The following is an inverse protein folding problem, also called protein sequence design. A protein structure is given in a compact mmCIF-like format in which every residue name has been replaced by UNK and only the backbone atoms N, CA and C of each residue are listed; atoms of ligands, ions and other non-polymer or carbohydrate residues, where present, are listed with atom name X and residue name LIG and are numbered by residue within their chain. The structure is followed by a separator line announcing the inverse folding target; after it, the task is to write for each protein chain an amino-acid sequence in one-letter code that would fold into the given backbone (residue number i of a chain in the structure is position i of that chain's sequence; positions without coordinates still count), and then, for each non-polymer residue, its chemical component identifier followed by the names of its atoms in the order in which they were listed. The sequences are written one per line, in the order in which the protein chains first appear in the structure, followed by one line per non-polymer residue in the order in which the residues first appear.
data_IF_195168305475
#
_entry.id   IF_195168305475
#
_cell.length_a   1.000
_cell.length_b   1.000
_cell.length_c   1.000
_cell.angle_alpha   90.00
_cell.angle_beta   90.00
_cell.angle_gamma   90.00
#
_symmetry.space_group_name_H-M   'P 1'
#
loop_
_entity.id
_entity.type
_entity.pdbx_description
1 polymer ?
#
# COMPACT_ATOMS: atom_id res chain seq x y z
N UNK A 1 -13.89 11.55 5.23
CA UNK A 1 -15.04 10.82 4.19
C UNK A 1 -14.99 11.24 3.03
N UNK A 2 -15.38 12.32 2.36
CA UNK A 2 -15.77 12.97 1.47
C UNK A 2 -14.75 12.68 0.31
N UNK A 3 -13.62 13.28 1.07
CA UNK A 3 -11.82 13.22 -0.14
C UNK A 3 -11.42 11.06 -0.36
N UNK A 4 -11.83 10.51 0.70
CA UNK A 4 -12.63 9.08 0.02
C UNK A 4 -12.85 8.74 -0.97
N UNK A 5 -14.12 9.06 -0.89
CA UNK A 5 -15.26 9.22 -1.65
C UNK A 5 -14.97 10.11 -3.10
N UNK A 6 -14.53 10.69 -3.41
CA UNK A 6 -13.35 11.47 -4.40
C UNK A 6 -12.40 10.39 -5.03
N UNK A 7 -11.67 9.85 -4.15
CA UNK A 7 -10.46 9.15 -4.60
C UNK A 7 -11.26 7.80 -5.58
N UNK A 8 -12.11 7.21 -4.49
CA UNK A 8 -12.96 5.93 -5.38
C UNK A 8 -13.66 6.26 -6.33
N UNK A 9 -13.93 7.28 -6.35
CA UNK A 9 -15.12 8.09 -7.63
C UNK A 9 -13.87 8.30 -8.90
N UNK A 10 -12.63 8.61 -8.43
CA UNK A 10 -11.84 9.21 -9.45
C UNK A 10 -11.14 8.08 -10.24
N UNK A 11 -10.52 7.11 -9.28
CA UNK A 11 -10.00 5.36 -9.98
C UNK A 11 -11.25 4.97 -10.38
N UNK A 12 -12.61 5.06 -10.53
CA UNK A 12 -13.42 4.44 -11.33
C UNK A 12 -13.77 3.07 -10.32
N UNK A 13 -13.84 3.26 -9.15
CA UNK A 13 -14.19 2.12 -7.68
C UNK A 13 -14.95 0.91 -8.49
N UNK A 14 -16.58 1.81 -8.56
CA UNK A 14 -17.29 1.13 -9.25
C UNK A 14 -17.64 0.08 -10.44
N UNK A 15 -16.44 0.26 -10.92
CA UNK A 15 -16.48 -0.49 -12.42
C UNK A 15 -15.61 -1.20 -12.14
N UNK A 16 -14.35 -0.93 -11.09
CA UNK A 16 -13.68 -2.38 -10.51
C UNK A 16 -14.31 -3.45 -9.82
N UNK A 17 -15.33 -2.54 -9.32
CA UNK A 17 -15.82 -4.10 -8.04
C UNK A 17 -16.74 -5.35 -9.51
N UNK A 18 -17.14 -4.33 -10.41
CA UNK A 18 -17.94 -4.99 -11.51
C UNK A 18 -16.58 -6.16 -12.39
N UNK A 19 -15.74 -5.70 -11.99
CA UNK A 19 -14.61 -7.13 -12.95
C UNK A 19 -14.99 -7.97 -12.93
N UNK A 20 -14.88 -9.05 -14.16
CA UNK A 20 -14.47 -10.53 -14.06
C UNK A 20 -14.08 -11.08 -13.94
N UNK A 21 -12.30 -10.53 -14.41
CA UNK A 21 -11.49 -10.47 -14.28
C UNK A 21 -10.44 -9.81 -14.23
N UNK A 22 -8.85 -10.48 -14.09
CA UNK A 22 -7.92 -8.96 -13.20
C UNK A 22 -7.81 -8.70 -15.09
N UNK A 23 -7.77 -8.84 -15.92
CA UNK A 23 -7.71 -8.27 -17.42
C UNK A 23 -8.44 -6.85 -17.20
N UNK A 24 -10.34 -7.26 -17.25
CA UNK A 24 -11.07 -6.69 -16.91
C UNK A 24 -11.23 -5.88 -15.82
N UNK A 25 -10.35 -5.84 -14.74
CA UNK A 25 -9.81 -4.95 -13.70
C UNK A 25 -9.30 -3.76 -13.89
N UNK A 26 -8.08 -4.37 -15.26
CA UNK A 26 -6.91 -3.68 -15.67
C UNK A 26 -7.35 -2.19 -17.09
N UNK A 27 -8.25 -2.86 -17.21
CA UNK A 27 -9.41 -2.26 -17.70
C UNK A 27 -10.01 -0.93 -17.46
N UNK A 28 -10.82 -1.44 -16.61
CA UNK A 28 -11.35 -0.16 -16.05
C UNK A 28 -11.10 0.73 -15.00
N UNK A 29 -9.97 0.39 -14.59
CA UNK A 29 -9.30 1.09 -13.47
C UNK A 29 -8.60 2.56 -14.24
N UNK A 30 -8.93 4.08 -13.54
CA UNK A 30 -8.83 4.97 -14.16
C UNK A 30 -7.72 5.44 -13.54
N UNK A 31 -6.47 4.86 -13.58
CA UNK A 31 -5.35 5.37 -12.53
C UNK A 31 -4.32 6.78 -13.28
N UNK A 32 -5.08 8.28 -13.40
CA UNK A 32 -4.96 9.45 -13.92
C UNK A 32 -5.00 10.06 -13.15
N UNK A 33 -5.49 10.62 -12.60
CA UNK A 33 -5.47 11.59 -12.19
C UNK A 33 -4.78 11.65 -10.66
N UNK A 34 -5.45 10.83 -10.11
CA UNK A 34 -5.42 10.74 -8.83
C UNK A 34 -4.33 9.64 -8.41
N UNK A 35 -3.65 8.97 -9.03
CA UNK A 35 -2.08 8.11 -8.92
C UNK A 35 -1.34 8.63 -9.93
N UNK A 36 -1.13 9.61 -9.99
CA UNK A 36 0.34 9.64 -11.15
C UNK A 36 1.59 9.12 -10.65
N UNK A 37 1.89 9.23 -12.55
CA UNK A 37 3.57 8.56 -12.00
C UNK A 37 4.19 9.96 -11.65
N UNK A 38 4.40 9.75 -10.48
CA UNK A 38 5.55 10.43 -9.56
C UNK A 38 7.35 10.31 -9.70
N UNK A 39 7.77 10.94 -10.35
CA UNK A 39 9.39 11.14 -10.03
C UNK A 39 9.84 11.19 -9.01
N UNK A 40 11.14 9.92 -9.01
CA UNK A 40 11.56 9.63 -7.51
C UNK A 40 12.56 11.01 -7.32
N UNK A 41 12.53 11.74 -5.98
CA UNK A 41 13.12 12.90 -5.79
C UNK A 41 12.28 13.86 -5.22
N UNK A 42 10.83 14.12 -6.51
CA UNK A 42 9.94 15.32 -6.44
C UNK A 42 9.57 15.05 -4.73
N UNK A 43 9.76 16.66 -4.06
CA UNK A 43 8.96 16.83 -3.07
C UNK A 43 7.62 16.74 -2.42
N UNK A 44 7.43 15.91 -1.79
CA UNK A 44 5.80 15.25 -1.24
C UNK A 44 4.55 16.65 -1.57
N UNK A 45 4.64 17.54 -1.22
CA UNK A 45 3.91 18.63 -0.93
C UNK A 45 3.44 19.20 -2.95
N UNK A 46 4.42 18.70 -3.71
CA UNK A 46 4.24 18.74 -5.08
C UNK A 46 3.82 17.56 -5.76
N UNK A 47 3.80 16.10 -4.99
CA UNK A 47 3.53 14.71 -5.81
C UNK A 47 2.31 14.80 -6.48
N UNK A 48 1.41 15.66 -5.97
CA UNK A 48 0.31 14.91 -6.82
C UNK A 48 -0.31 16.32 -7.03
N UNK A 49 -1.28 16.24 -8.10
CA UNK A 49 -1.99 17.50 -8.47
C UNK A 49 -2.80 18.56 -7.38
N UNK A 50 -2.90 19.58 -7.94
CA UNK A 50 -3.17 20.12 -6.80
C UNK A 50 -4.79 20.13 -6.60
N UNK A 51 -5.51 20.23 -6.04
CA UNK A 51 -6.42 19.92 -4.99
C UNK A 51 -7.13 18.40 -5.63
N UNK A 52 -6.14 17.33 -5.66
CA UNK A 52 -6.34 16.27 -5.81
C UNK A 52 -7.21 15.45 -4.73
N UNK A 53 -7.57 14.43 -4.43
CA UNK A 53 -7.77 13.55 -3.34
C UNK A 53 -6.73 13.28 -3.04
N UNK A 54 -5.44 13.04 -3.35
CA UNK A 54 -3.78 12.49 -2.59
C UNK A 54 -3.80 13.85 -2.08
N UNK A 55 -3.90 14.75 -2.80
CA UNK A 55 -2.96 16.29 -2.53
C UNK A 55 -3.93 16.66 -1.36
N UNK A 56 -5.25 16.44 -0.95
CA UNK A 56 -6.16 16.97 -0.36
C UNK A 56 -5.57 15.73 1.09
N UNK A 57 -5.38 14.30 1.22
CA UNK A 57 -4.93 13.47 2.10
C UNK A 57 -3.90 14.03 2.70
N UNK A 58 -2.34 13.94 1.99
CA UNK A 58 -1.13 14.77 1.86
C UNK A 58 -1.04 15.29 2.98
N UNK A 59 -1.99 16.87 2.39
CA UNK A 59 -1.89 18.33 3.28
C UNK A 59 -2.82 17.89 4.27
N UNK A 60 -3.19 16.94 4.41
CA UNK A 60 -4.10 17.06 6.21
C UNK A 60 -3.03 17.26 7.59
N UNK A 61 -3.57 18.02 7.95
CA UNK A 61 -2.54 18.36 9.33
C UNK A 61 -2.30 17.42 10.16
N UNK A 62 -2.62 16.11 9.99
CA UNK A 62 -2.30 14.93 10.95
C UNK A 62 -1.42 14.23 9.94
N UNK A 63 -1.92 14.03 9.04
CA UNK A 63 -0.83 13.67 8.07
C UNK A 63 0.52 14.16 8.10
N UNK A 64 0.88 15.22 7.28
CA UNK A 64 1.64 16.31 7.22
C UNK A 64 2.34 16.55 8.15
N UNK A 65 1.86 17.06 9.65
CA UNK A 65 2.52 16.46 11.11
C UNK A 65 3.13 15.03 11.20
N UNK A 66 2.37 13.91 11.52
CA UNK A 66 2.95 12.81 11.26
C UNK A 66 4.41 12.71 10.72
N UNK A 67 4.29 12.90 9.16
CA UNK A 67 5.36 12.76 8.35
C UNK A 67 6.08 13.57 8.66
N UNK A 68 6.15 14.78 8.66
CA UNK A 68 7.35 15.55 9.14
C UNK A 68 8.28 15.28 10.53
N UNK A 69 7.02 14.77 11.47
CA UNK A 69 7.65 14.33 12.71
C UNK A 69 8.52 12.83 12.85
N UNK A 70 8.12 12.14 11.49
CA UNK A 70 9.31 10.73 11.75
C UNK A 70 10.37 11.79 10.38
N UNK A 71 10.40 12.29 9.15
CA UNK A 71 11.09 11.82 8.19
C UNK A 71 11.94 13.46 8.04
N UNK A 72 11.55 14.33 8.90
CA UNK A 72 11.43 16.14 8.53
C UNK A 72 10.62 16.96 7.38
N UNK A 73 10.76 18.01 7.52
CA UNK A 73 10.11 18.84 6.77
C UNK A 73 10.27 18.82 5.31
N UNK A 74 11.60 18.53 4.85
CA UNK A 74 11.61 18.47 3.41
C UNK A 74 11.82 17.31 2.56
N UNK A 75 10.66 16.46 3.22
CA UNK A 75 10.57 14.70 2.48
C UNK A 75 10.28 15.05 0.74
N UNK A 76 10.37 14.39 0.26
CA UNK A 76 11.25 13.64 -0.97
C UNK A 76 10.05 12.34 -0.71
N UNK A 77 9.34 12.13 -2.65
CA UNK A 77 8.74 11.05 -2.53
C UNK A 77 10.05 9.85 -3.26
N UNK A 78 10.18 8.44 -3.04
CA UNK A 78 10.75 8.17 -4.05
C UNK A 78 10.08 7.14 -4.92
N UNK A 79 9.39 6.52 -4.71
CA UNK A 79 8.36 6.13 -5.76
C UNK A 79 7.32 5.81 -5.00
N UNK A 80 6.06 5.57 -6.03
CA UNK A 80 4.47 5.06 -5.83
C UNK A 80 3.62 3.82 -6.45
N UNK A 81 2.93 3.14 -6.09
CA UNK A 81 1.95 2.38 -6.49
C UNK A 81 0.82 1.97 -6.07
N UNK A 82 0.10 1.27 -6.89
CA UNK A 82 -1.30 0.88 -6.52
C UNK A 82 -1.12 -0.64 -6.29
N UNK A 83 -1.14 -1.23 -4.87
CA UNK A 83 -1.04 -2.27 -4.70
C UNK A 83 -2.62 -3.40 -4.68
N UNK A 84 -2.68 -4.24 -5.36
CA UNK A 84 -3.95 -4.80 -5.41
C UNK A 84 -4.23 -6.23 -5.07
N UNK A 85 -4.94 -6.87 -4.14
CA UNK A 85 -5.35 -8.10 -3.38
C UNK A 85 -6.52 -8.81 -4.10
N UNK A 86 -6.07 -9.26 -5.31
CA UNK A 86 -7.53 -9.91 -6.17
C UNK A 86 -8.09 -11.18 -5.54
N UNK A 87 -9.12 -11.29 -5.22
CA UNK A 87 -9.97 -12.31 -4.27
C UNK A 87 -9.57 -13.84 -4.99
N UNK A 88 -9.31 -14.64 -4.61
CA UNK A 88 -9.36 -15.94 -5.10
C UNK A 88 -9.78 -16.45 -6.45
N UNK A 89 -11.25 -16.45 -6.61
CA UNK A 89 -11.93 -16.27 -7.63
C UNK A 89 -11.29 -15.64 -8.98
N UNK A 90 -10.70 -14.77 -9.19
CA UNK A 90 -9.99 -14.27 -10.49
C UNK A 90 -8.84 -15.18 -10.96
N UNK A 91 -8.77 -16.15 -9.69
CA UNK A 91 -7.64 -17.33 -10.08
C UNK A 91 -7.56 -18.64 -11.13
N UNK A 92 -9.27 -18.89 -10.81
CA UNK A 92 -9.58 -20.44 -11.17
C UNK A 92 -9.63 -20.98 -12.28
N UNK A 93 -8.60 -20.27 -13.18
CA UNK A 93 -8.15 -21.31 -14.64
C UNK A 93 -6.89 -22.09 -13.94
N UNK A 94 -6.87 -22.70 -14.67
CA UNK A 94 -6.03 -24.60 -14.45
C UNK A 94 -4.23 -24.39 -14.20
N UNK A 95 -3.92 -23.16 -14.21
CA UNK A 95 -2.47 -23.09 -13.87
C UNK A 95 -2.10 -21.50 -13.40
N UNK A 96 -2.84 -21.13 -12.38
CA UNK A 96 -2.87 -19.62 -12.09
C UNK A 96 -3.73 -20.15 -10.53
N UNK A 97 -2.30 -19.86 -9.45
CA UNK A 97 -2.30 -19.72 -7.94
C UNK A 97 -2.32 -18.67 -7.48
N UNK A 98 -3.33 -18.03 -6.49
CA UNK A 98 -2.84 -16.55 -5.87
C UNK A 98 -1.91 -17.03 -4.87
N UNK A 99 -0.39 -16.24 -5.35
CA UNK A 99 0.28 -16.43 -3.87
C UNK A 99 0.09 -15.06 -3.19
N UNK A 100 0.30 -15.45 -2.04
CA UNK A 100 0.82 -14.41 -1.27
C UNK A 100 2.31 -13.58 -1.40
N UNK A 101 2.13 -11.89 -1.51
CA UNK A 101 3.52 -11.72 -1.22
C UNK A 101 4.57 -12.34 -0.62
N UNK A 102 5.99 -12.23 -0.78
CA UNK A 102 6.76 -13.03 0.29
C UNK A 102 6.97 -12.14 1.34
N UNK A 103 7.64 -12.55 2.40
CA UNK A 103 7.85 -11.28 3.16
C UNK A 103 9.47 -10.75 3.21
N UNK A 104 9.51 -9.56 3.10
CA UNK A 104 10.37 -8.45 2.41
C UNK A 104 10.92 -6.97 3.27
N UNK A 105 11.68 -6.30 3.24
CA UNK A 105 11.93 -5.51 3.60
C UNK A 105 12.05 -4.25 2.21
N UNK A 106 11.48 -2.70 2.04
CA UNK A 106 11.33 -2.07 0.69
C UNK A 106 12.88 -1.11 1.07
N UNK A 107 13.64 -1.33 2.21
CA UNK A 107 15.28 -0.45 2.52
C UNK A 107 15.64 -1.42 3.27
N UNK A 108 16.89 -1.72 2.51
CA UNK A 108 18.27 -2.12 3.04
C UNK A 108 19.02 -1.52 4.01
N UNK A 109 19.24 -0.02 3.57
CA UNK A 109 19.75 0.98 4.12
C UNK A 109 19.50 1.44 5.89
N UNK A 110 20.34 1.23 6.18
CA UNK A 110 20.66 1.51 7.78
C UNK A 110 19.64 2.56 7.80
N UNK A 111 18.56 1.98 9.10
CA UNK A 111 17.95 3.14 9.71
C UNK A 111 18.80 4.25 10.80
N UNK A 112 19.48 3.68 11.16
CA UNK A 112 19.97 4.76 12.05
C UNK A 112 21.23 6.20 10.73
N UNK A 113 21.29 5.95 9.31
CA UNK A 113 21.87 6.68 8.99
C UNK A 113 20.79 7.12 7.72
N UNK A 114 19.67 6.86 7.76
CA UNK A 114 18.68 7.20 6.61
C UNK A 114 17.16 6.87 7.43
N UNK A 115 16.17 7.77 7.14
CA UNK A 115 15.00 7.25 7.49
C UNK A 115 14.49 7.41 6.53
N UNK A 116 13.66 6.05 6.25
CA UNK A 116 12.40 6.05 5.40
C UNK A 116 11.34 5.56 5.87
N UNK A 117 9.89 6.05 5.20
CA UNK A 117 8.59 5.02 5.68
C UNK A 117 7.84 5.25 4.18
N UNK A 118 7.08 4.30 4.15
CA UNK A 118 6.27 3.77 3.53
C UNK A 118 4.55 4.06 4.04
N UNK A 119 4.21 4.87 3.03
CA UNK A 119 2.21 5.36 3.20
C UNK A 119 1.62 4.55 2.58
N UNK A 120 0.57 3.86 3.51
CA UNK A 120 -0.29 2.99 2.90
C UNK A 120 -1.60 3.98 2.98
N UNK A 121 -2.02 4.39 2.18
CA UNK A 121 -3.40 4.34 1.74
C UNK A 121 -4.36 3.65 1.69
N UNK A 122 -5.65 3.29 2.72
CA UNK A 122 -6.64 2.01 2.19
C UNK A 122 -7.91 2.81 2.10
N UNK A 123 -8.16 3.09 0.47
CA UNK A 123 -9.35 3.53 0.39
C UNK A 123 -10.57 2.75 0.70
N UNK A 124 -10.87 1.20 0.71
CA UNK A 124 -11.59 1.00 1.14
C UNK A 124 -11.65 -0.01 2.53
N UNK A 125 -12.23 -0.63 3.53
CA UNK A 125 -12.29 -1.50 4.49
C UNK A 125 -11.46 -2.90 3.88
N UNK A 126 -10.62 -3.05 4.85
CA UNK A 126 -9.60 -4.25 4.88
C UNK A 126 -9.94 -5.16 5.91
N UNK A 127 -10.34 -6.69 5.74
CA UNK A 127 -10.98 -7.40 6.46
C UNK A 127 -9.74 -8.36 6.55
N UNK A 128 -10.05 -9.32 7.60
CA UNK A 128 -8.97 -10.44 7.85
C UNK A 128 -8.62 -11.29 6.79
N UNK A 129 -10.12 -11.55 5.85
CA UNK A 129 -9.97 -12.37 4.78
C UNK A 129 -9.78 -11.56 3.29
N UNK A 130 -9.61 -10.25 3.68
CA UNK A 130 -8.76 -9.65 2.18
C UNK A 130 -7.40 -10.13 2.45
N UNK A 131 -7.18 -10.48 3.22
CA UNK A 131 -5.25 -10.77 2.91
C UNK A 131 -4.59 -9.50 2.50
N UNK A 132 -4.67 -8.62 3.97
CA UNK A 132 -4.32 -7.26 3.73
C UNK A 132 -2.94 -7.06 4.18
N UNK A 133 -2.18 -6.63 3.96
CA UNK A 133 -0.60 -6.71 4.50
C UNK A 133 0.01 -7.05 5.77
N UNK A 134 0.16 -8.13 6.11
CA UNK A 134 1.36 -8.71 6.95
C UNK A 134 2.56 -8.01 7.07
N UNK A 135 2.68 -8.00 8.47
CA UNK A 135 4.32 -7.13 9.12
C UNK A 135 4.49 -7.70 10.64
N UNK A 136 5.80 -6.91 10.69
CA UNK A 136 6.41 -7.72 11.63
C UNK A 136 6.76 -6.78 12.43
N UNK A 137 6.51 -6.32 13.63
CA UNK A 137 6.53 -5.34 14.51
C UNK A 137 7.92 -5.52 15.47
N UNK A 138 8.79 -4.40 15.41
CA UNK A 138 10.39 -4.43 15.86
C UNK A 138 11.47 -5.20 14.70
N UNK A 139 11.06 -5.33 14.05
CA UNK A 139 12.05 -5.79 12.91
C UNK A 139 13.08 -5.36 11.87
N UNK A 140 12.67 -3.57 11.81
CA UNK A 140 13.13 -2.64 11.14
C UNK A 140 14.35 -2.48 11.10
N UNK A 141 14.12 -2.74 12.49
CA UNK A 141 16.20 -2.60 12.98
C UNK A 141 16.95 -3.94 13.05
N UNK A 142 16.52 -4.66 11.73
CA UNK A 142 16.97 -6.06 11.63
C UNK A 142 17.53 -6.10 10.98
N UNK A 143 18.42 -6.03 9.79
CA UNK A 143 19.03 -5.78 8.33
C UNK A 143 19.29 -7.29 8.26
N UNK A 144 19.09 -8.00 7.12
CA UNK A 144 18.92 -9.67 6.77
C UNK A 144 18.78 -9.55 5.15
N UNK A 145 19.35 -10.93 5.01
CA UNK A 145 19.12 -10.90 3.45
C UNK A 145 18.04 -11.50 3.15
N UNK A 146 16.95 -10.57 2.58
CA UNK A 146 15.71 -10.98 1.85
C UNK A 146 15.44 -12.15 1.33
N UNK A 147 16.43 -13.36 1.08
CA UNK A 147 16.40 -14.87 0.37
C UNK A 147 15.89 -15.42 1.92
N UNK A 148 16.36 -15.04 2.77
CA UNK A 148 16.16 -15.72 4.49
C UNK A 148 14.76 -15.62 4.83
N UNK A 149 14.00 -14.10 4.43
CA UNK A 149 12.86 -14.09 5.21
C UNK A 149 11.63 -14.19 4.20
N UNK A 150 12.09 -14.26 2.80
CA UNK A 150 11.14 -14.76 1.55
C UNK A 150 10.88 -16.54 1.85
N UNK A 151 11.43 -16.70 2.23
CA UNK A 151 10.87 -18.39 2.43
C UNK A 151 9.73 -18.76 3.46
N UNK A 152 9.68 -17.59 4.77
CA UNK A 152 8.41 -17.80 6.03
C UNK A 152 7.49 -16.86 5.41
N UNK A 153 6.37 -17.27 5.54
CA UNK A 153 5.17 -16.65 4.94
C UNK A 153 4.15 -16.70 6.18
N UNK A 154 4.70 -17.08 7.45
CA UNK A 154 4.08 -17.23 8.62
C UNK A 154 4.95 -17.44 9.55
N UNK A 155 5.14 -15.93 10.18
CA UNK A 155 6.23 -15.73 11.56
C UNK A 155 5.36 -15.72 12.97
N UNK A 156 6.06 -15.60 13.72
CA UNK A 156 5.57 -15.64 14.87
C UNK A 156 5.79 -14.27 15.30
N UNK A 157 4.25 -13.70 15.79
CA UNK A 157 3.88 -12.36 16.35
C UNK A 157 4.04 -11.43 15.49
N UNK A 158 3.84 -12.34 13.74
CA UNK A 158 2.95 -11.67 12.61
C UNK A 158 1.87 -10.67 12.98
N UNK A 159 1.49 -9.86 12.81
CA UNK A 159 -0.02 -9.33 12.61
C UNK A 159 -0.14 -8.87 10.85
N UNK A 160 -1.36 -8.79 10.93
CA UNK A 160 -2.09 -7.91 9.43
C UNK A 160 -2.88 -7.24 9.61
N UNK A 161 -3.02 -6.16 8.53
CA UNK A 161 -3.72 -4.79 8.45
C UNK A 161 -4.88 -5.29 8.35
N UNK A 162 -6.03 -4.78 9.09
CA UNK A 162 -7.78 -4.96 9.34
C UNK A 162 -7.56 -3.33 9.86
N UNK A 163 -8.40 -2.60 8.74
CA UNK A 163 -8.82 -1.03 9.03
C UNK A 163 -10.00 -0.72 8.32
N UNK A 164 -10.60 0.33 8.82
CA UNK A 164 -11.70 1.03 8.16
C UNK A 164 -11.33 1.99 6.82
N UNK A 165 -12.00 1.89 5.55
CA UNK A 165 -12.04 3.02 4.65
C UNK A 165 -11.17 4.22 5.65
N UNK A 166 -10.48 5.03 4.56
CA UNK A 166 -9.84 6.09 4.79
C UNK A 166 -8.49 5.80 5.72
N UNK A 167 -8.27 5.20 6.14
CA UNK A 167 -6.90 4.48 7.01
C UNK A 167 -5.82 4.72 6.24
N UNK A 168 -4.91 5.32 7.12
CA UNK A 168 -3.52 5.49 6.91
C UNK A 168 -2.31 4.88 7.78
N UNK A 169 -1.55 3.90 7.23
CA UNK A 169 -0.40 3.38 7.83
C UNK A 169 0.96 4.09 7.86
N UNK A 170 1.14 4.08 8.52
CA UNK A 170 2.92 4.72 8.07
C UNK A 170 3.59 3.55 8.71
N UNK A 171 4.93 3.11 7.87
CA UNK A 171 5.83 2.15 8.00
C UNK A 171 6.97 2.84 8.32
N UNK A 172 7.81 1.70 9.03
CA UNK A 172 9.03 2.02 8.54
C UNK A 172 9.65 0.81 7.16
N UNK A 173 10.06 1.83 6.39
CA UNK A 173 10.46 0.82 5.10
C UNK A 173 11.30 -0.49 5.32
N UNK A 174 12.08 -0.67 6.03
CA UNK A 174 12.85 -1.82 6.62
C UNK A 174 12.16 -2.71 7.82
N UNK A 175 10.91 -2.46 7.36
CA UNK A 175 9.81 -3.17 8.32
C UNK A 175 9.78 -4.57 7.94
N UNK A 176 9.85 -5.83 8.14
CA UNK A 176 9.33 -7.44 7.27
C UNK A 176 8.14 -6.48 6.93
N UNK A 177 7.57 -7.06 6.20
CA UNK A 177 6.03 -7.18 5.73
C UNK A 177 6.16 -8.10 4.04
N UNK A 178 4.52 -8.47 4.08
CA UNK A 178 4.13 -8.89 2.91
C UNK A 178 2.50 -8.65 2.74
N UNK A 179 1.92 -9.11 1.24
CA UNK A 179 0.55 -9.06 1.05
C UNK A 179 0.13 -10.49 1.97
N UNK A 180 -1.01 -10.75 2.14
CA UNK A 180 -1.96 -11.89 2.26
C UNK A 180 -2.24 -12.85 1.22
N UNK A 181 -2.95 -13.50 0.83
CA UNK A 181 -4.06 -14.29 0.26
C UNK A 181 -5.36 -13.23 0.24
N UNK A 182 -5.52 -12.85 -0.41
CA UNK A 182 -7.29 -12.80 -0.47
C UNK A 182 -8.52 -13.64 -0.72
N UNK A 183 -9.22 -14.19 0.40
CA UNK A 183 -10.10 -15.28 0.68
C UNK A 183 -11.38 -14.73 0.51
N UNK A 184 -11.83 -13.22 0.43
CA UNK A 184 -13.04 -12.82 -0.28
C UNK A 184 -13.41 -12.98 -0.95
N UNK A 185 -14.16 -12.08 -1.52
CA UNK A 185 -15.45 -11.90 -2.92
C UNK A 185 -14.89 -10.39 -3.08
N UNK A 186 -14.29 -9.55 -2.71
CA UNK A 186 -14.09 -8.33 -2.49
C UNK A 186 -12.67 -7.68 -3.22
N UNK A 187 -12.18 -6.93 -3.94
CA UNK A 187 -10.93 -6.46 -4.20
C UNK A 187 -10.98 -5.12 -2.90
#
# INVERSE_FOLDING_TARGET
EQTNKEFLDDIGHTDIDKADSVNDFYKNIKANSSIPRIPAGTPLKEAFPKNSPLDKIFKNEVVEGAITSLVGSNTIVDHQFLHITFPTKYFNQANQRQMSQANHQDSTIDPRSTFDVQLFYFPTEVTKEMGGTRYHPGTHLRIVNEMAIAKYQNILGQKSIVCKPGTIGIFHSGLWHGAGVNFSENI
#
